data_IF_284764386583
#
_entry.id   IF_284764386583
#
_cell.length_a   1.000
_cell.length_b   1.000
_cell.length_c   1.000
_cell.angle_alpha   90.00
_cell.angle_beta   90.00
_cell.angle_gamma   90.00
#
_symmetry.space_group_name_H-M   'P 1'
#
loop_
_entity.id
_entity.type
_entity.pdbx_description
1 polymer ?
#
# COMPACT_ATOMS: atom_id res chain seq x y z
N UNK A 1 -14.16 1.04 16.77
CA UNK A 1 -13.75 0.53 15.84
C UNK A 1 -12.93 0.92 14.43
N UNK A 2 -11.45 0.92 14.60
CA UNK A 2 -11.17 2.00 13.16
C UNK A 2 -11.01 0.75 12.30
N UNK A 3 -11.48 0.96 10.75
CA UNK A 3 -11.56 -0.17 9.84
C UNK A 3 -10.34 0.42 9.30
N UNK A 4 -9.53 -0.62 8.56
CA UNK A 4 -8.67 -0.74 8.16
C UNK A 4 -8.42 -1.27 6.60
N UNK A 5 -8.76 -0.70 5.45
CA UNK A 5 -8.09 -0.89 4.30
C UNK A 5 -7.15 -1.24 3.89
N UNK A 6 -6.61 -2.12 2.83
CA UNK A 6 -5.37 -2.66 2.55
C UNK A 6 -5.54 -2.04 1.16
N UNK A 7 -4.59 -1.56 0.52
CA UNK A 7 -4.41 -1.70 -1.22
C UNK A 7 -2.59 -1.68 -1.46
N UNK A 8 -2.77 -2.80 -2.63
CA UNK A 8 -1.76 -3.11 -2.94
C UNK A 8 -1.19 -2.09 -4.50
N UNK A 9 -0.11 -1.47 -4.41
CA UNK A 9 0.75 -0.32 -5.42
C UNK A 9 1.48 -0.54 -6.40
N UNK A 10 0.69 -0.61 -7.67
CA UNK A 10 1.09 -1.32 -9.08
C UNK A 10 1.04 -0.28 -9.90
N UNK A 11 2.88 -0.42 -10.33
CA UNK A 11 3.04 0.40 -11.47
C UNK A 11 3.00 0.39 -12.29
N UNK A 12 2.39 1.25 -13.15
CA UNK A 12 2.23 0.90 -14.80
C UNK A 12 3.03 0.76 -15.84
N UNK A 13 2.67 -0.79 -16.16
CA UNK A 13 3.97 -1.49 -16.70
C UNK A 13 4.45 -2.33 -16.01
N UNK A 14 4.00 -2.81 -14.87
CA UNK A 14 4.33 -4.23 -13.83
C UNK A 14 3.14 -4.16 -13.35
N UNK A 15 3.45 -6.11 -13.44
CA UNK A 15 2.35 -7.17 -13.00
C UNK A 15 1.91 -6.66 -11.80
N UNK A 16 0.28 -7.04 -11.32
CA UNK A 16 -0.25 -7.15 -10.12
C UNK A 16 0.77 -8.38 -9.04
N UNK A 17 1.79 -8.99 -9.81
CA UNK A 17 2.71 -10.15 -9.23
C UNK A 17 3.93 -9.31 -8.44
N UNK A 18 4.18 -8.20 -9.06
CA UNK A 18 5.27 -7.12 -8.26
C UNK A 18 4.37 -6.06 -7.68
N UNK A 19 3.89 -5.54 -6.98
CA UNK A 19 3.38 -4.69 -6.19
C UNK A 19 4.86 -4.01 -5.84
N UNK A 20 4.77 -3.07 -6.55
CA UNK A 20 5.54 -1.75 -6.37
C UNK A 20 5.58 -1.20 -4.42
N UNK A 21 4.44 -1.27 -3.90
CA UNK A 21 4.65 -0.93 -2.60
C UNK A 21 3.48 -1.66 -2.20
N UNK A 22 2.72 -1.24 -0.94
CA UNK A 22 1.32 -1.00 -0.10
C UNK A 22 1.00 0.05 0.54
N UNK A 23 -0.44 0.23 0.11
CA UNK A 23 -1.02 1.48 1.45
C UNK A 23 -1.68 0.68 1.82
N UNK A 24 -2.55 1.04 3.15
CA UNK A 24 -3.43 1.33 3.80
C UNK A 24 -3.82 2.52 4.06
N UNK A 25 -5.19 2.50 4.77
CA UNK A 25 -6.23 3.73 4.66
C UNK A 25 -6.76 3.20 6.42
N UNK A 26 -6.53 3.97 7.14
CA UNK A 26 -6.90 3.59 8.49
C UNK A 26 -8.21 4.62 8.66
N UNK A 27 -9.57 4.25 8.61
CA UNK A 27 -10.79 5.07 8.81
C UNK A 27 -11.17 5.21 10.51
N UNK A 28 -10.76 6.60 10.98
CA UNK A 28 -10.88 6.95 12.25
C UNK A 28 -11.89 7.95 12.55
N UNK A 29 -12.67 7.75 13.65
CA UNK A 29 -13.74 9.03 13.76
C UNK A 29 -14.03 10.17 13.31
N UNK A 30 -12.69 10.43 13.68
CA UNK A 30 -11.96 12.44 13.24
C UNK A 30 -11.72 12.08 11.77
N UNK A 31 -11.29 11.39 11.25
CA UNK A 31 -11.44 11.20 9.67
C UNK A 31 -10.21 9.69 9.12
N UNK A 32 -10.20 10.41 7.73
CA UNK A 32 -8.88 9.08 7.47
C UNK A 32 -7.41 9.10 6.99
N UNK A 33 -6.41 7.97 7.59
CA UNK A 33 -5.68 8.22 7.70
C UNK A 33 -4.66 7.35 6.81
N UNK A 34 -4.04 7.98 5.49
CA UNK A 34 -3.53 7.55 4.34
C UNK A 34 -1.82 7.14 4.53
N UNK A 35 -1.48 6.13 4.58
CA UNK A 35 -0.60 5.83 4.91
C UNK A 35 0.28 4.33 3.99
N UNK A 36 1.58 4.62 3.71
CA UNK A 36 2.18 3.63 2.42
C UNK A 36 3.62 2.97 3.18
N UNK A 37 3.70 1.34 2.86
CA UNK A 37 4.81 0.77 3.27
C UNK A 37 5.88 1.28 2.69
N UNK A 38 6.85 1.15 3.74
CA UNK A 38 8.13 1.79 3.25
C UNK A 38 9.24 0.65 3.22
N UNK A 39 10.32 0.39 2.26
CA UNK A 39 11.71 -0.82 2.03
C UNK A 39 11.82 -0.72 3.50
N UNK A 40 12.05 -0.19 4.66
CA UNK A 40 12.36 -0.33 6.03
C UNK A 40 10.61 -0.88 6.69
N UNK A 41 9.94 -1.65 5.86
CA UNK A 41 8.84 -1.97 6.53
C UNK A 41 7.99 -1.37 7.57
N UNK A 42 8.14 0.05 7.27
CA UNK A 42 7.64 1.16 8.14
C UNK A 42 6.65 1.94 7.24
N UNK A 43 5.56 1.91 8.00
CA UNK A 43 4.17 2.58 7.69
C UNK A 43 4.31 3.91 8.25
N UNK A 44 4.45 5.11 6.43
CA UNK A 44 4.48 6.09 6.63
C UNK A 44 3.51 7.32 6.11
N UNK A 45 2.95 8.19 6.78
CA UNK A 45 1.65 8.77 5.94
C UNK A 45 1.83 9.32 4.62
N UNK A 46 0.86 9.02 3.60
CA UNK A 46 1.33 9.62 2.73
C UNK A 46 0.30 10.08 1.99
N UNK A 47 -0.21 10.70 0.77
CA UNK A 47 -1.16 11.17 -0.18
C UNK A 47 -1.69 9.67 -1.21
N UNK A 48 -0.79 9.08 -1.24
CA UNK A 48 -0.98 8.39 -2.91
C UNK A 48 -2.24 7.69 -2.61
N UNK A 49 -3.26 7.01 -1.77
CA UNK A 49 -4.51 6.47 -1.82
C UNK A 49 -5.41 7.77 -2.22
N UNK A 50 -5.42 9.20 -1.98
CA UNK A 50 -6.07 10.26 -1.88
C UNK A 50 -6.07 10.69 -3.67
N UNK A 51 -4.24 10.66 -3.84
CA UNK A 51 -4.07 11.04 -5.24
C UNK A 51 -5.17 10.08 -6.26
N UNK A 52 -4.87 9.06 -6.04
CA UNK A 52 -5.43 7.96 -6.85
C UNK A 52 -7.23 8.28 -7.31
N UNK A 53 -7.79 8.36 -6.02
CA UNK A 53 -8.90 8.60 -5.68
C UNK A 53 -9.56 9.35 -6.60
N UNK A 54 -8.41 10.67 -6.80
CA UNK A 54 -8.56 11.90 -8.01
C UNK A 54 -8.37 11.46 -9.47
N UNK A 55 -7.77 10.26 -9.20
CA UNK A 55 -7.30 9.55 -10.91
C UNK A 55 -5.51 10.64 -11.14
N UNK A 56 -5.14 11.60 -10.14
CA UNK A 56 -3.82 12.09 -10.38
C UNK A 56 -2.56 11.09 -10.40
N UNK A 57 -2.83 9.80 -10.12
CA UNK A 57 -1.42 9.12 -10.11
C UNK A 57 -0.59 9.13 -11.10
N UNK A 58 0.41 9.22 -10.74
CA UNK A 58 1.68 9.08 -11.65
C UNK A 58 2.05 7.66 -11.99
N UNK A 59 1.31 7.43 -12.67
CA UNK A 59 1.17 5.64 -13.20
C UNK A 59 1.62 4.58 -12.25
N UNK A 60 0.62 4.68 -10.95
CA UNK A 60 0.60 4.01 -10.01
C UNK A 60 -0.95 3.70 -9.73
N UNK A 61 -1.27 2.04 -10.18
CA UNK A 61 -2.59 1.91 -9.63
C UNK A 61 -2.77 0.89 -8.11
N UNK A 62 -3.85 1.54 -7.44
CA UNK A 62 -3.96 1.00 -6.41
C UNK A 62 -5.28 0.12 -6.55
N UNK A 63 -4.85 -0.94 -6.25
CA UNK A 63 -5.64 -2.16 -6.07
C UNK A 63 -6.53 -2.42 -4.54
N UNK A 64 -7.35 -2.19 -3.75
CA UNK A 64 -7.96 -3.06 -2.76
C UNK A 64 -8.17 -4.27 -2.78
N UNK A 65 -7.08 -4.53 -1.74
CA UNK A 65 -6.83 -5.78 -1.37
C UNK A 65 -7.31 -6.46 0.13
N UNK A 66 -7.78 -7.64 0.41
CA UNK A 66 -7.67 -8.26 1.81
C UNK A 66 -6.95 -7.74 2.72
N UNK A 67 -7.33 -8.21 4.22
CA UNK A 67 -5.86 -7.62 4.92
C UNK A 67 -5.04 -8.84 5.17
N UNK A 68 -5.47 -10.10 4.82
CA UNK A 68 -4.81 -11.40 4.23
C UNK A 68 -3.95 -11.50 3.40
N UNK A 69 -4.17 -10.98 2.65
CA UNK A 69 -3.68 -10.55 1.15
C UNK A 69 -2.23 -9.47 1.06
N UNK A 70 -2.34 -8.55 2.38
CA UNK A 70 -1.70 -7.78 2.70
C UNK A 70 -0.61 -8.11 3.35
N UNK A 71 -0.78 -8.64 4.31
CA UNK A 71 0.09 -9.85 4.99
C UNK A 71 1.07 -10.41 4.53
N UNK A 72 0.48 -11.08 3.71
CA UNK A 72 1.01 -12.09 2.65
C UNK A 72 2.46 -11.44 1.90
N UNK A 73 1.89 -10.57 1.20
CA UNK A 73 2.77 -9.13 0.46
C UNK A 73 3.51 -8.55 1.66
N UNK A 74 3.48 -8.24 2.19
CA UNK A 74 4.70 -7.59 3.72
C UNK A 74 5.33 -8.63 3.90
N UNK A 75 5.04 -10.13 3.92
CA UNK A 75 5.85 -11.75 4.37
C UNK A 75 6.93 -11.17 2.86
N UNK A 76 6.26 -11.46 1.78
CA UNK A 76 7.16 -11.15 0.49
C UNK A 76 8.03 -9.98 0.68
N UNK A 77 7.74 -8.70 0.54
CA UNK A 77 8.30 -7.61 0.63
C UNK A 77 9.80 -7.72 2.40
N UNK A 78 9.03 -8.41 2.69
CA UNK A 78 10.65 -8.49 3.74
C UNK A 78 11.25 -9.62 3.61
N UNK A 79 11.11 -10.96 3.18
CA UNK A 79 12.05 -11.46 2.17
C UNK A 79 12.84 -11.09 1.26
N UNK A 80 12.22 -10.37 0.34
CA UNK A 80 12.77 -9.73 -1.07
C UNK A 80 13.92 -8.40 0.08
N UNK A 81 13.19 -7.22 0.61
CA UNK A 81 14.36 -6.60 0.97
C UNK A 81 15.20 -6.84 2.03
N UNK A 82 15.21 -8.08 3.13
CA UNK A 82 16.01 -8.48 3.46
C UNK A 82 17.35 -9.07 2.64
N UNK A 83 16.72 -9.59 1.75
CA UNK A 83 17.83 -10.29 0.75
C UNK A 83 18.77 -9.62 0.12
N UNK A 84 17.78 -7.94 -0.03
CA UNK A 84 18.48 -6.85 -1.41
C UNK A 84 19.62 -5.81 0.27
N UNK A 85 19.73 -6.04 1.37
CA UNK A 85 20.53 -5.14 2.45
C UNK A 85 21.58 -5.93 2.81
#
# INVERSE_FOLDING_TARGET
MNEVKYFAMVRSGDSADHPSGLARRTLTPEGRLDETLRRDLTWMRDSAIYEWERGEEMGTDLVAISEADAEALIERFREKWAAEG
#
